data_IF_678103318038
#
_entry.id   IF_678103318038
#
_cell.length_a   1.000
_cell.length_b   1.000
_cell.length_c   1.000
_cell.angle_alpha   90.00
_cell.angle_beta   90.00
_cell.angle_gamma   90.00
#
_symmetry.space_group_name_H-M   'P 1'
#
loop_
_entity.id
_entity.type
_entity.pdbx_description
1 polymer ?
#
# COMPACT_ATOMS: atom_id res chain seq x y z
N UNK A 1 -16.00 -13.29 10.63
CA UNK A 1 -14.65 -11.91 10.75
C UNK A 1 -13.88 -12.13 10.60
N UNK A 2 -12.97 -12.70 11.84
CA UNK A 2 -11.75 -13.00 12.30
C UNK A 2 -10.92 -14.07 11.01
N UNK A 3 -11.60 -15.05 10.58
CA UNK A 3 -10.75 -15.48 9.25
C UNK A 3 -10.47 -14.60 7.92
N UNK A 4 -11.53 -13.91 7.95
CA UNK A 4 -11.48 -12.76 6.71
C UNK A 4 -10.06 -11.96 7.02
N UNK A 5 -10.13 -11.65 8.18
CA UNK A 5 -9.23 -10.49 9.07
C UNK A 5 -7.74 -11.36 8.79
N UNK A 6 -7.74 -12.48 9.55
CA UNK A 6 -6.44 -13.52 9.37
C UNK A 6 -6.15 -13.74 7.70
N UNK A 7 -6.56 -13.88 6.45
CA UNK A 7 -6.76 -14.08 5.26
C UNK A 7 -6.13 -12.49 4.61
N UNK A 8 -6.83 -11.73 4.59
CA UNK A 8 -6.34 -10.59 4.64
C UNK A 8 -5.23 -9.82 4.76
N UNK A 9 -4.75 -9.96 6.33
CA UNK A 9 -3.35 -9.97 7.14
C UNK A 9 -2.34 -10.75 5.98
N UNK A 10 -2.68 -12.19 5.97
CA UNK A 10 -1.90 -12.39 5.42
C UNK A 10 -1.42 -12.19 3.73
N UNK A 11 -2.59 -12.04 3.44
CA UNK A 11 -2.27 -11.20 1.83
C UNK A 11 -1.99 -9.74 1.97
N UNK A 12 -1.59 -9.07 3.00
CA UNK A 12 -0.74 -8.12 3.01
C UNK A 12 -0.18 -7.61 3.65
N UNK A 13 0.83 -8.84 3.77
CA UNK A 13 1.93 -9.44 3.88
C UNK A 13 2.74 -9.71 2.85
N UNK A 14 1.94 -10.80 2.34
CA UNK A 14 2.74 -10.99 0.92
C UNK A 14 2.46 -10.43 -0.27
N UNK A 15 1.76 -8.99 -0.57
CA UNK A 15 1.59 -8.14 -1.22
C UNK A 15 2.73 -7.34 -0.64
N UNK A 16 2.80 -6.68 0.24
CA UNK A 16 4.32 -6.22 0.89
C UNK A 16 5.85 -6.42 0.33
N UNK A 17 5.96 -8.12 0.16
CA UNK A 17 7.17 -8.39 0.03
C UNK A 17 7.24 -8.52 -1.56
N UNK A 18 6.25 -8.66 -2.07
CA UNK A 18 5.87 -8.51 -3.83
C UNK A 18 6.11 -6.98 -4.10
N UNK A 19 6.08 -6.15 -3.42
CA UNK A 19 6.34 -4.96 -3.40
C UNK A 19 7.42 -4.66 -3.47
N UNK A 20 8.33 -5.25 -2.14
CA UNK A 20 9.49 -4.59 -2.16
C UNK A 20 10.51 -5.02 -3.14
N UNK A 21 10.44 -6.36 -3.30
CA UNK A 21 11.00 -6.96 -4.50
C UNK A 21 10.95 -6.27 -5.80
N UNK A 22 9.85 -5.88 -6.02
CA UNK A 22 9.89 -5.09 -7.38
C UNK A 22 10.47 -3.93 -7.34
N UNK A 23 10.57 -3.01 -6.23
CA UNK A 23 10.77 -1.65 -6.10
C UNK A 23 12.47 -1.69 -5.98
N UNK A 24 12.65 -2.80 -5.29
CA UNK A 24 14.31 -3.40 -4.80
C UNK A 24 14.92 -3.40 -6.52
N UNK A 25 14.04 -4.34 -7.15
CA UNK A 25 14.44 -4.62 -8.66
C UNK A 25 14.85 -3.38 -9.45
N UNK A 26 13.73 -2.35 -9.38
CA UNK A 26 13.57 -1.26 -10.10
C UNK A 26 14.89 -0.08 -9.50
N UNK A 27 15.17 -0.26 -7.80
CA UNK A 27 15.94 0.68 -7.87
C UNK A 27 17.21 0.17 -8.27
N UNK A 28 17.63 -0.93 -8.38
CA UNK A 28 19.10 -1.55 -8.88
C UNK A 28 19.19 -1.07 -10.45
N UNK A 29 18.23 -1.45 -11.02
CA UNK A 29 17.96 -0.84 -12.71
C UNK A 29 17.79 0.34 -13.10
N UNK A 30 17.45 1.37 -12.25
CA UNK A 30 17.08 2.67 -12.91
C UNK A 30 18.31 3.55 -12.24
N UNK A 31 18.81 2.82 -10.72
CA UNK A 31 19.62 3.76 -10.67
C UNK A 31 18.81 4.91 -8.97
N UNK A 32 17.47 4.72 -8.98
CA UNK A 32 16.59 5.42 -7.96
C UNK A 32 17.22 6.18 -6.87
N UNK A 33 16.76 7.49 -6.80
CA UNK A 33 17.40 8.10 -5.35
C UNK A 33 16.71 7.52 -3.94
N UNK A 34 17.78 7.78 -3.14
CA UNK A 34 17.84 7.43 -1.70
C UNK A 34 16.07 7.99 -1.21
N UNK A 35 15.79 9.22 -1.42
CA UNK A 35 14.17 9.82 -1.42
C UNK A 35 13.53 9.44 -1.92
N UNK A 36 13.23 8.98 -3.28
CA UNK A 36 12.63 8.15 -4.06
C UNK A 36 11.84 7.03 -3.09
N UNK A 37 13.14 6.40 -2.58
CA UNK A 37 12.82 4.35 -2.69
C UNK A 37 12.27 4.60 -0.95
N UNK A 38 12.66 5.78 0.04
CA UNK A 38 12.49 5.40 1.31
C UNK A 38 11.27 5.34 1.68
N UNK A 39 10.04 6.29 1.26
CA UNK A 39 8.71 6.46 1.23
C UNK A 39 8.42 4.72 0.95
N UNK A 40 8.70 3.73 0.27
CA UNK A 40 8.14 2.74 -0.20
C UNK A 40 8.52 2.12 0.12
N UNK A 41 9.63 1.71 1.30
CA UNK A 41 10.17 1.17 2.57
C UNK A 41 9.67 1.21 3.67
N UNK A 42 8.96 2.34 3.80
CA UNK A 42 8.08 2.99 4.98
C UNK A 42 6.96 2.00 4.61
N UNK A 43 6.33 2.66 3.66
CA UNK A 43 4.96 1.38 3.50
C UNK A 43 5.01 -0.03 3.47
N UNK A 44 6.48 -0.29 2.82
CA UNK A 44 6.59 -2.23 3.01
C UNK A 44 6.54 -2.38 4.90
N UNK A 45 7.34 -1.46 5.39
CA UNK A 45 7.56 -1.72 6.87
C UNK A 45 6.19 -1.89 7.55
N UNK A 46 5.29 -0.79 7.52
CA UNK A 46 4.20 -0.50 8.10
C UNK A 46 3.25 -1.50 7.38
N UNK A 47 3.14 -2.12 6.11
CA UNK A 47 2.27 -3.42 5.95
C UNK A 47 2.71 -4.30 6.46
N UNK A 48 3.41 -4.67 6.61
CA UNK A 48 4.36 -6.37 7.08
C UNK A 48 4.01 -5.87 8.82
N UNK A 49 4.55 -4.58 9.77
CA UNK A 49 4.59 -4.79 10.95
C UNK A 49 3.03 -4.86 11.38
N UNK A 50 1.77 -4.33 10.75
CA UNK A 50 0.49 -4.22 10.77
C UNK A 50 0.02 -5.27 10.69
N UNK A 51 0.02 -6.03 9.48
CA UNK A 51 0.09 -7.39 8.80
C UNK A 51 0.21 -8.13 9.68
N UNK A 52 1.36 -8.98 10.83
CA UNK A 52 1.67 -9.16 11.86
C UNK A 52 1.10 -9.30 12.46
N UNK A 53 0.82 -7.94 13.24
CA UNK A 53 0.35 -7.62 14.60
C UNK A 53 -1.38 -7.78 14.42
N UNK A 54 -1.62 -7.43 13.66
CA UNK A 54 -3.30 -7.88 13.14
C UNK A 54 -3.50 -9.83 12.93
N UNK A 55 -2.68 -9.81 12.69
CA UNK A 55 -2.93 -11.90 13.06
C UNK A 55 -2.80 -11.89 14.28
N UNK A 56 -2.16 -11.49 14.88
CA UNK A 56 -1.51 -11.67 16.91
C UNK A 56 -2.96 -11.29 17.16
N UNK A 57 -3.27 -10.30 16.90
CA UNK A 57 -4.68 -9.54 17.53
C UNK A 57 -5.25 -8.53 17.02
N UNK A 58 -6.90 -9.00 16.43
CA UNK A 58 -7.43 -8.39 16.22
C UNK A 58 -7.78 -7.27 16.34
N UNK A 59 -7.45 -6.72 17.70
CA UNK A 59 -7.55 -5.57 17.94
C UNK A 59 -6.59 -3.99 17.29
N UNK A 60 -5.59 -4.66 16.75
CA UNK A 60 -4.44 -4.50 16.10
C UNK A 60 -4.88 -3.12 14.31
N UNK A 61 -6.48 -3.97 14.05
CA UNK A 61 -6.89 -3.72 12.89
C UNK A 61 -6.23 -2.08 12.41
N UNK A 62 -6.64 -1.60 13.71
CA UNK A 62 -6.45 0.42 13.34
C UNK A 62 -4.89 0.70 12.94
N UNK A 63 -3.97 -0.35 13.33
CA UNK A 63 -2.70 0.10 12.42
C UNK A 63 -2.89 -0.89 11.22
N UNK A 64 -3.39 -1.51 10.66
CA UNK A 64 -3.32 -2.24 9.45
C UNK A 64 -4.32 -1.19 8.29
N UNK A 65 -5.26 -0.43 8.93
CA UNK A 65 -6.23 0.63 8.19
C UNK A 65 -4.78 1.64 8.29
N UNK A 66 -4.38 2.32 8.73
CA UNK A 66 -3.01 3.01 8.76
C UNK A 66 -2.14 3.16 7.61
N UNK A 67 -1.79 1.37 7.99
CA UNK A 67 -0.49 1.29 6.65
C UNK A 67 -0.85 1.36 5.07
N UNK A 68 -2.41 0.68 4.99
CA UNK A 68 -3.14 0.75 3.88
C UNK A 68 -3.62 2.27 3.32
N UNK A 69 -3.83 2.96 4.35
CA UNK A 69 -3.77 4.52 3.90
C UNK A 69 -2.85 5.00 3.52
N UNK A 70 -1.42 4.70 4.40
CA UNK A 70 -0.42 5.37 3.94
C UNK A 70 -0.09 4.71 2.45
N UNK A 71 0.25 3.85 2.16
CA UNK A 71 0.26 3.39 0.95
C UNK A 71 -0.99 3.56 -0.68
N UNK A 72 -1.79 3.88 0.18
CA UNK A 72 -2.79 4.97 -0.71
C UNK A 72 -2.40 6.18 -1.12
N UNK A 73 -1.88 7.37 -0.39
CA UNK A 73 -1.69 8.24 -0.30
C UNK A 73 -0.39 8.43 -1.01
N UNK A 74 0.54 7.03 -0.48
CA UNK A 74 1.55 7.35 -1.49
C UNK A 74 1.78 7.09 -2.93
N UNK A 75 0.56 6.08 -3.15
CA UNK A 75 0.08 5.89 -4.78
C UNK A 75 -0.19 7.02 -5.76
N UNK A 76 -1.12 7.58 -5.00
CA UNK A 76 -1.76 8.92 -5.42
C UNK A 76 -0.71 10.14 -5.54
N UNK A 77 -0.21 10.14 -4.56
CA UNK A 77 0.96 11.22 -4.48
C UNK A 77 2.65 11.34 -5.81
N UNK A 78 2.80 10.00 -5.92
CA UNK A 78 3.46 8.92 -7.28
C UNK A 78 2.59 9.42 -8.35
N UNK A 79 1.82 9.02 -8.87
CA UNK A 79 0.54 9.07 -10.05
C UNK A 79 0.60 10.37 -10.24
N UNK A 80 -0.04 11.18 -8.82
CA UNK A 80 -0.09 12.89 -9.28
C UNK A 80 0.78 13.65 -10.05
N UNK A 81 2.24 13.69 -9.71
CA UNK A 81 3.59 14.19 -9.94
C UNK A 81 3.78 13.62 -11.29
N UNK A 82 3.74 12.51 -11.90
CA UNK A 82 3.48 11.82 -13.30
C UNK A 82 2.76 11.95 -14.23
N UNK A 83 1.50 12.24 -13.44
CA UNK A 83 0.09 12.70 -14.68
C UNK A 83 0.50 14.33 -14.71
N UNK A 84 1.01 15.12 -14.13
CA UNK A 84 1.40 16.09 -14.53
C UNK A 84 2.52 16.41 -15.34
N UNK A 85 3.66 15.94 -15.14
CA UNK A 85 4.92 15.63 -16.16
C UNK A 85 4.58 15.02 -17.72
N UNK A 86 3.04 14.05 -17.83
CA UNK A 86 2.60 14.00 -19.12
C UNK A 86 1.83 15.15 -19.79
N UNK A 87 1.13 15.50 -18.87
CA UNK A 87 0.31 16.70 -19.29
C UNK A 87 1.44 17.80 -19.69
N UNK A 88 2.66 18.11 -19.18
CA UNK A 88 3.63 18.96 -19.37
C UNK A 88 4.50 18.48 -20.45
N UNK A 89 3.86 17.48 -21.14
CA UNK A 89 4.60 17.01 -22.57
C UNK A 89 6.36 16.48 -22.37
N UNK A 90 6.56 16.48 -20.44
CA UNK A 90 8.16 16.39 -20.24
C UNK A 90 8.18 15.01 -19.61
N UNK A 91 7.14 14.28 -19.76
CA UNK A 91 7.44 12.89 -19.38
C UNK A 91 8.30 11.88 -20.76
N UNK A 92 9.16 11.11 -19.86
CA UNK A 92 10.00 9.70 -20.72
C UNK A 92 8.95 8.93 -20.83
N UNK A 93 8.94 7.44 -21.89
CA UNK A 93 8.37 6.42 -21.80
C UNK A 93 8.65 6.07 -20.52
N UNK A 94 9.45 5.63 -19.47
CA UNK A 94 9.36 5.26 -18.50
C UNK A 94 8.79 6.20 -17.25
N UNK A 95 8.22 6.92 -17.24
CA UNK A 95 7.01 8.11 -16.72
C UNK A 95 6.20 7.63 -16.99
N UNK A 96 5.40 7.63 -18.42
CA UNK A 96 4.69 7.44 -18.62
C UNK A 96 4.04 5.90 -18.43
N UNK A 97 4.84 4.81 -18.67
CA UNK A 97 4.79 2.88 -18.40
C UNK A 97 4.14 3.05 -16.58
N UNK A 98 4.98 3.59 -16.22
CA UNK A 98 5.31 3.56 -14.21
C UNK A 98 3.39 4.30 -14.31
N UNK A 99 3.58 5.68 -14.61
CA UNK A 99 1.32 6.34 -14.55
C UNK A 99 0.77 5.39 -14.90
N UNK A 100 0.87 4.36 -15.73
CA UNK A 100 -0.37 3.40 -16.20
C UNK A 100 -0.10 2.41 -15.03
N UNK A 101 0.44 2.15 -14.81
CA UNK A 101 0.89 0.34 -14.02
C UNK A 101 0.08 1.50 -12.31
N UNK A 102 0.66 2.73 -12.12
CA UNK A 102 -0.03 3.31 -10.86
C UNK A 102 -1.60 3.18 -10.73
N UNK A 103 -1.85 3.39 -11.69
CA UNK A 103 -3.70 3.78 -12.26
C UNK A 103 -4.26 2.36 -12.05
N UNK A 104 -3.26 1.60 -12.39
CA UNK A 104 -4.06 0.26 -12.00
C UNK A 104 -3.82 -0.37 -10.74
N UNK A 105 -2.66 -0.42 -9.95
CA UNK A 105 -2.39 -0.72 -8.18
C UNK A 105 -3.24 0.25 -7.40
N UNK A 106 -3.17 1.74 -7.92
CA UNK A 106 -4.32 2.61 -6.78
C UNK A 106 -5.54 1.93 -6.35
N UNK A 107 -6.37 1.46 -7.57
CA UNK A 107 -7.88 1.34 -7.01
C UNK A 107 -7.97 0.23 -5.85
N UNK A 108 -6.57 -1.35 -5.90
CA UNK A 108 -6.24 -2.31 -5.23
C UNK A 108 -6.03 -1.37 -3.95
N UNK A 109 -4.95 -0.55 -3.52
CA UNK A 109 -4.84 0.09 -2.19
C UNK A 109 -6.35 0.79 -1.80
N UNK A 110 -6.89 1.35 -2.51
CA UNK A 110 -8.12 2.07 -2.31
C UNK A 110 -8.82 1.77 -1.41
N UNK A 111 -9.11 0.24 -2.68
CA UNK A 111 -10.42 -0.37 -1.94
C UNK A 111 -9.93 -1.83 -0.35
N UNK A 112 -8.87 -1.45 -0.11
CA UNK A 112 -8.33 -2.11 1.00
C UNK A 112 -8.33 -1.44 2.13
N UNK A 113 -7.97 -0.30 1.70
CA UNK A 113 -7.77 0.92 2.72
C UNK A 113 -9.53 1.02 3.18
N UNK A 114 -10.54 1.16 2.68
CA UNK A 114 -11.88 1.27 2.79
C UNK A 114 -12.47 -0.42 2.97
N UNK A 115 -12.05 -1.27 3.29
CA UNK A 115 -12.34 -2.12 3.56
C UNK A 115 -11.26 -2.17 5.03
N UNK A 116 -10.12 -1.96 5.00
CA UNK A 116 -9.83 -1.77 6.71
C UNK A 116 -10.85 -0.27 7.34
N UNK A 117 -11.42 0.31 6.17
CA UNK A 117 -11.54 1.48 7.74
C UNK A 117 -12.97 1.15 8.18
N UNK A 118 -13.97 0.14 6.69
CA UNK A 118 -15.35 -0.48 7.65
C UNK A 118 -14.93 -1.11 8.89
N UNK A 119 -13.88 -2.04 8.66
CA UNK A 119 -13.85 -3.22 9.48
C UNK A 119 -13.23 -2.38 11.02
N UNK A 120 -12.63 -1.03 11.07
CA UNK A 120 -12.45 -0.36 11.80
C UNK A 120 -13.56 -0.02 12.76
N UNK A 121 -14.81 -0.01 12.22
CA UNK A 121 -15.96 1.06 12.75
C UNK A 121 -16.49 0.30 13.95
N UNK A 122 -16.74 1.09 15.14
CA UNK A 122 -17.63 0.43 16.45
C UNK A 122 -18.35 -1.06 15.81
N UNK A 123 -19.32 -0.72 15.18
CA UNK A 123 -20.19 -2.13 15.17
C UNK A 123 -19.39 -3.49 14.64
N UNK A 124 -18.34 -3.11 14.09
CA UNK A 124 -17.57 -4.22 13.43
C UNK A 124 -16.38 -5.05 14.27
N UNK A 125 -15.37 -3.97 14.36
CA UNK A 125 -14.66 -3.97 15.62
C UNK A 125 -14.73 -4.59 16.85
N UNK A 126 -16.63 -4.52 17.36
CA UNK A 126 -16.77 -5.20 18.51
C UNK A 126 -17.12 -6.91 17.86
N UNK A 127 -17.31 -7.15 16.61
CA UNK A 127 -17.38 -8.58 16.03
C UNK A 127 -16.16 -9.29 15.77
N UNK A 128 -14.94 -8.43 16.21
CA UNK A 128 -13.45 -8.79 15.62
C UNK A 128 -13.41 -9.14 17.29
N UNK A 129 -13.72 -8.67 18.10
CA UNK A 129 -12.85 -8.70 19.76
C UNK A 129 -13.82 -9.46 20.74
N UNK A 130 -15.29 -9.72 20.31
CA UNK A 130 -16.01 -10.32 21.08
C UNK A 130 -15.83 -12.10 20.28
#
# INVERSE_FOLDING_TARGET
MKAFLYKFSIFTIFIALVHFTLETLFTIKFGQTIAGYLPDLIAVALLITAGFLTVKDSSAIGILCGAWGFAFCLHYRTWAWRFDDVIDGTATELVETTMYVLAFTMPISLISFIITLILCLPKNRNKLIG
#
